data_IF_469382415828
#
_entry.id   IF_469382415828
#
_cell.length_a   1.000
_cell.length_b   1.000
_cell.length_c   1.000
_cell.angle_alpha   90.00
_cell.angle_beta   90.00
_cell.angle_gamma   90.00
#
_symmetry.space_group_name_H-M   'P 1'
#
loop_
_entity.id
_entity.type
_entity.pdbx_description
1 polymer ?
#
# COMPACT_ATOMS: atom_id res chain seq x y z
N UNK A 1 -18.83 11.63 12.30
CA UNK A 1 -18.42 11.89 10.49
C UNK A 1 -18.85 10.93 9.69
N UNK A 2 -18.97 9.57 9.42
CA UNK A 2 -19.95 8.96 8.70
C UNK A 2 -21.52 8.77 8.65
N UNK A 3 -21.64 9.66 9.21
CA UNK A 3 -23.41 9.59 9.73
C UNK A 3 -23.78 10.51 8.92
N UNK A 4 -22.86 11.91 8.62
CA UNK A 4 -23.14 13.08 8.06
C UNK A 4 -23.20 12.63 6.48
N UNK A 5 -22.31 12.37 5.46
CA UNK A 5 -22.16 11.52 4.29
C UNK A 5 -23.77 11.11 4.12
N UNK A 6 -23.92 10.24 4.62
CA UNK A 6 -25.29 9.25 4.32
C UNK A 6 -26.44 10.32 4.06
N UNK A 7 -27.03 11.17 4.94
CA UNK A 7 -28.28 11.81 5.06
C UNK A 7 -28.48 12.52 3.40
N UNK A 8 -27.38 12.74 2.82
CA UNK A 8 -27.61 13.69 1.61
C UNK A 8 -28.29 12.76 0.20
N UNK A 9 -29.14 11.98 0.57
CA UNK A 9 -30.28 11.21 -0.50
C UNK A 9 -29.39 11.24 -1.85
N UNK A 10 -28.32 11.08 -1.85
CA UNK A 10 -27.60 10.60 -3.31
C UNK A 10 -27.04 9.17 -3.29
N UNK A 11 -26.28 8.52 -4.47
CA UNK A 11 -25.33 7.85 -4.76
C UNK A 11 -24.12 7.34 -3.28
N UNK A 12 -24.18 6.58 -2.99
CA UNK A 12 -23.05 5.92 -1.53
C UNK A 12 -21.61 6.01 -1.67
N UNK A 13 -21.33 7.05 -0.94
CA UNK A 13 -20.13 7.61 -0.86
C UNK A 13 -19.07 6.49 -1.00
N UNK A 14 -18.10 5.87 -1.92
CA UNK A 14 -17.09 5.45 -2.44
C UNK A 14 -16.34 5.16 -1.26
N UNK A 15 -15.29 4.11 -0.19
CA UNK A 15 -14.93 3.85 0.59
C UNK A 15 -13.97 2.85 0.62
N UNK A 16 -12.86 2.40 0.95
CA UNK A 16 -12.13 1.24 1.12
C UNK A 16 -11.26 0.98 2.68
N UNK A 17 -11.83 -0.08 2.99
CA UNK A 17 -11.39 -0.46 4.43
C UNK A 17 -9.47 -0.74 4.25
N UNK A 18 -9.05 -0.29 4.85
CA UNK A 18 -7.60 -0.37 5.08
C UNK A 18 -7.56 -0.97 6.62
N UNK A 19 -6.81 -2.24 6.27
CA UNK A 19 -6.60 -3.38 7.71
C UNK A 19 -5.00 -3.37 7.86
N UNK A 20 -4.64 -3.16 8.79
CA UNK A 20 -3.35 -2.73 9.47
C UNK A 20 -2.75 -4.49 9.77
N UNK A 21 -2.24 -5.42 8.85
CA UNK A 21 -1.45 -7.20 8.72
C UNK A 21 -0.21 -6.50 9.69
N UNK A 22 0.46 -5.20 9.97
CA UNK A 22 2.01 -5.69 10.37
C UNK A 22 2.60 -3.91 10.55
N UNK A 23 2.01 -3.36 9.77
CA UNK A 23 3.14 -1.96 9.05
C UNK A 23 2.90 -1.28 10.51
N UNK A 24 1.39 -1.14 11.68
CA UNK A 24 1.40 -0.35 12.50
C UNK A 24 1.70 0.86 12.47
N UNK A 25 0.73 1.48 11.47
CA UNK A 25 1.06 3.18 10.92
C UNK A 25 -0.42 3.45 10.49
N UNK A 26 -1.38 2.85 9.98
CA UNK A 26 -2.85 3.20 10.09
C UNK A 26 -3.70 1.93 9.50
N UNK A 27 -4.68 1.51 9.87
CA UNK A 27 -5.64 0.75 9.35
C UNK A 27 -6.24 0.24 10.74
N UNK A 28 -7.46 -0.70 10.48
CA UNK A 28 -8.14 -1.30 11.72
C UNK A 28 -7.60 -2.39 11.91
N UNK A 29 -7.10 -2.92 13.37
CA UNK A 29 -6.53 -4.12 13.39
C UNK A 29 -7.72 -5.03 12.72
N UNK A 30 -6.69 -6.50 12.56
CA UNK A 30 -7.93 -7.37 11.56
C UNK A 30 -8.79 -7.82 12.26
N UNK A 31 -8.67 -8.11 13.93
CA UNK A 31 -10.33 -8.89 14.29
C UNK A 31 -11.19 -7.77 14.51
N UNK A 32 -11.22 -6.50 13.51
CA UNK A 32 -11.96 -5.52 14.10
C UNK A 32 -12.40 -5.57 12.69
N UNK A 33 -11.92 -5.55 11.41
CA UNK A 33 -12.18 -5.64 10.39
C UNK A 33 -13.53 -5.84 9.87
N UNK A 34 -14.40 -6.87 10.38
CA UNK A 34 -15.69 -7.41 10.04
C UNK A 34 -16.61 -6.39 10.75
N UNK A 35 -16.44 -5.93 11.73
CA UNK A 35 -17.38 -4.61 12.52
C UNK A 35 -16.94 -3.80 12.12
N UNK A 36 -16.09 -3.02 11.21
CA UNK A 36 -15.70 -1.93 11.14
C UNK A 36 -16.79 -2.08 9.15
N UNK A 37 -16.56 -3.26 8.79
CA UNK A 37 -16.83 -3.61 7.33
C UNK A 37 -18.53 -3.36 7.52
N UNK A 38 -19.44 -3.94 8.15
CA UNK A 38 -20.98 -3.26 8.54
C UNK A 38 -21.25 -2.19 9.17
N UNK A 39 -20.00 -1.62 10.12
CA UNK A 39 -20.30 -0.26 9.88
C UNK A 39 -20.42 1.22 8.70
N UNK A 40 -19.73 0.31 7.93
CA UNK A 40 -19.82 1.05 7.32
C UNK A 40 -20.83 0.75 5.99
N UNK A 41 -21.38 -0.17 5.73
CA UNK A 41 -22.39 -0.34 5.16
C UNK A 41 -23.72 -0.55 5.66
N UNK A 42 -24.02 0.08 7.18
CA UNK A 42 -25.23 0.65 7.87
C UNK A 42 -25.03 1.83 8.22
N UNK A 43 -23.51 2.37 7.58
CA UNK A 43 -23.70 4.08 7.76
C UNK A 43 -23.91 4.28 6.10
N UNK A 44 -24.89 3.69 5.40
CA UNK A 44 -25.34 4.08 3.82
C UNK A 44 -24.02 4.13 2.86
N UNK A 45 -22.73 4.09 3.43
CA UNK A 45 -21.49 4.16 2.02
C UNK A 45 -21.51 2.62 1.25
N UNK A 46 -20.86 3.10 0.84
CA UNK A 46 -20.30 1.89 -0.46
C UNK A 46 -18.75 0.88 -0.06
N UNK A 47 -18.75 0.05 0.15
CA UNK A 47 -17.41 -0.57 0.38
C UNK A 47 -16.64 -0.79 -0.99
N UNK A 48 -16.00 -0.11 -1.68
CA UNK A 48 -15.15 -0.42 -2.84
C UNK A 48 -14.04 -1.40 -3.05
N UNK A 49 -13.22 -1.49 -1.83
CA UNK A 49 -12.38 -2.03 -1.89
C UNK A 49 -11.29 -2.16 0.08
N UNK A 50 -10.92 -2.90 -0.10
CA UNK A 50 -10.24 -3.63 0.69
C UNK A 50 -8.80 -3.71 0.93
N UNK A 51 -7.64 -2.90 1.70
CA UNK A 51 -6.46 -3.21 1.39
C UNK A 51 -5.53 -3.06 2.79
N UNK A 52 -4.59 -3.88 2.33
CA UNK A 52 -3.38 -3.31 3.39
C UNK A 52 -1.90 -3.01 2.81
N UNK A 53 -0.96 -3.05 2.74
CA UNK A 53 0.49 -2.44 2.74
C UNK A 53 1.63 -3.00 3.94
N UNK A 54 2.49 -3.74 2.69
CA UNK A 54 3.14 -4.14 3.67
C UNK A 54 4.66 -3.52 3.72
N UNK A 55 4.85 -4.16 5.06
CA UNK A 55 6.31 -3.26 5.60
C UNK A 55 7.92 -3.52 4.96
N UNK A 56 8.07 -4.59 4.43
CA UNK A 56 9.05 -5.19 4.05
C UNK A 56 8.88 -5.96 3.06
N UNK A 57 8.44 -5.61 1.53
CA UNK A 57 8.05 -6.54 0.55
C UNK A 57 9.49 -6.45 -0.29
N UNK A 58 10.24 -5.71 0.48
CA UNK A 58 11.75 -4.95 -0.77
C UNK A 58 12.98 -5.70 0.02
N UNK A 59 12.49 -6.72 1.01
CA UNK A 59 13.30 -7.46 1.86
C UNK A 59 13.33 -8.73 1.60
N UNK A 60 13.65 -9.83 0.79
CA UNK A 60 13.15 -11.08 0.08
C UNK A 60 13.42 -12.31 1.39
N UNK A 61 14.43 -12.06 2.31
CA UNK A 61 14.68 -12.95 3.47
C UNK A 61 13.61 -12.74 4.41
N UNK A 62 13.12 -11.95 4.27
CA UNK A 62 12.34 -11.57 5.43
C UNK A 62 10.44 -12.07 5.67
N UNK A 63 9.91 -13.30 6.53
CA UNK A 63 8.81 -13.74 6.35
C UNK A 63 7.91 -13.15 6.79
N UNK A 64 7.89 -11.82 6.91
CA UNK A 64 6.72 -10.69 7.56
C UNK A 64 5.90 -10.62 6.42
N UNK A 65 6.27 -10.07 5.49
CA UNK A 65 5.93 -9.74 3.94
C UNK A 65 4.72 -11.07 3.74
N UNK A 66 5.30 -12.81 3.54
CA UNK A 66 4.20 -13.50 3.68
C UNK A 66 3.21 -13.75 4.87
N UNK A 67 3.15 -13.58 6.17
CA UNK A 67 2.97 -13.39 7.40
C UNK A 67 1.41 -11.88 7.18
N UNK A 68 1.82 -11.18 6.85
CA UNK A 68 1.57 -9.96 6.42
C UNK A 68 0.17 -10.77 5.17
N UNK A 69 0.32 -11.49 3.92
CA UNK A 69 -0.46 -11.63 3.23
C UNK A 69 -1.30 -12.78 3.56
N UNK A 70 -0.72 -13.98 4.66
CA UNK A 70 -1.94 -15.23 5.23
C UNK A 70 -2.68 -13.99 6.21
N UNK A 71 -2.20 -12.87 6.60
CA UNK A 71 -3.21 -12.35 8.09
C UNK A 71 -4.23 -11.36 6.83
N UNK A 72 -4.10 -10.89 5.89
CA UNK A 72 -4.93 -10.25 5.00
C UNK A 72 -5.89 -11.41 4.09
N UNK A 73 -5.53 -12.24 4.05
CA UNK A 73 -5.90 -13.40 3.22
C UNK A 73 -7.24 -13.99 4.15
N UNK A 74 -7.04 -14.24 5.24
CA UNK A 74 -7.87 -14.66 6.93
C UNK A 74 -8.91 -13.54 6.73
N UNK A 75 -8.74 -11.97 6.98
CA UNK A 75 -9.47 -11.26 6.74
C UNK A 75 -10.63 -11.12 5.75
N UNK A 76 -10.15 -11.05 4.40
CA UNK A 76 -11.04 -11.33 3.39
C UNK A 76 -11.98 -12.84 3.22
N UNK A 77 -11.16 -13.61 4.12
CA UNK A 77 -12.12 -14.81 4.10
C UNK A 77 -13.24 -14.64 5.06
N UNK A 78 -12.62 -14.05 6.45
CA UNK A 78 -14.00 -13.64 6.93
C UNK A 78 -15.02 -12.88 6.69
N UNK A 79 -14.83 -11.70 6.08
CA UNK A 79 -15.25 -10.58 5.08
C UNK A 79 -16.20 -11.81 4.20
N UNK A 80 -16.13 -12.40 3.90
CA UNK A 80 -16.81 -13.27 2.68
C UNK A 80 -17.60 -14.14 3.34
N UNK A 81 -17.27 -15.27 4.70
CA UNK A 81 -17.87 -15.81 5.38
C UNK A 81 -19.35 -14.79 6.44
N UNK A 82 -19.22 -13.27 6.87
CA UNK A 82 -19.66 -12.75 6.69
C UNK A 82 -20.82 -11.87 6.33
N UNK A 83 -20.62 -12.82 4.67
CA UNK A 83 -21.67 -11.92 4.19
C UNK A 83 -21.70 -10.80 2.98
N UNK A 84 -20.14 -10.34 3.45
CA UNK A 84 -19.89 -9.06 2.90
C UNK A 84 -18.73 -8.75 1.80
N UNK A 85 -18.99 -8.04 0.60
CA UNK A 85 -18.13 -8.15 -0.82
C UNK A 85 -17.36 -7.22 0.23
N UNK A 86 -15.92 -7.63 -0.05
CA UNK A 86 -14.50 -6.65 0.43
C UNK A 86 -14.33 -5.45 -0.83
N UNK A 87 -15.07 -5.38 -1.98
CA UNK A 87 -14.20 -4.98 -3.52
C UNK A 87 -12.89 -4.92 -3.83
N UNK A 88 -12.52 -3.86 -4.34
CA UNK A 88 -11.53 -4.36 -4.67
C UNK A 88 -10.29 -4.54 -3.73
N UNK A 89 -10.01 -5.70 -4.11
CA UNK A 89 -8.17 -6.11 -2.78
C UNK A 89 -6.96 -5.64 -3.18
N UNK A 90 -6.29 -5.14 -2.57
CA UNK A 90 -4.87 -4.98 -2.77
C UNK A 90 -3.60 -4.73 -1.61
N UNK A 91 -3.02 -5.50 -1.94
CA UNK A 91 -1.71 -5.27 -0.76
C UNK A 91 -0.20 -4.99 -1.63
N UNK A 92 -0.20 -5.19 -3.04
CA UNK A 92 0.78 -5.06 -3.01
C UNK A 92 1.47 -3.83 -3.42
N UNK A 93 2.47 -2.88 -3.00
CA UNK A 93 3.18 -1.68 -3.16
C UNK A 93 4.25 -2.31 -4.47
N UNK A 94 5.24 -1.26 -5.27
CA UNK A 94 6.02 -1.69 -6.28
C UNK A 94 7.07 -2.60 -5.89
N UNK A 95 7.65 -3.07 -4.44
CA UNK A 95 8.29 -4.24 -4.65
C UNK A 95 7.85 -6.22 -4.40
N UNK A 96 6.25 -5.43 -3.86
CA UNK A 96 5.67 -6.51 -4.07
C UNK A 96 5.12 -6.94 -5.35
N UNK A 97 4.89 -5.79 -6.36
CA UNK A 97 4.33 -6.04 -7.15
C UNK A 97 5.45 -6.66 -8.31
N UNK A 98 6.81 -6.45 -8.58
CA UNK A 98 7.63 -7.02 -9.06
C UNK A 98 8.39 -8.29 -8.46
N UNK A 99 8.09 -8.39 -7.49
CA UNK A 99 9.09 -9.97 -6.63
C UNK A 99 7.75 -10.90 -5.93
N UNK A 100 6.51 -10.31 -5.61
CA UNK A 100 5.53 -11.07 -4.92
C UNK A 100 4.38 -11.52 -5.65
N UNK A 101 4.50 -12.15 -6.51
CA UNK A 101 3.11 -12.90 -7.42
C UNK A 101 1.93 -12.96 -6.39
N UNK A 102 1.97 -13.74 -5.17
CA UNK A 102 0.80 -13.88 -4.24
C UNK A 102 0.07 -12.25 -4.04
N UNK A 103 0.90 -11.18 -3.65
CA UNK A 103 0.54 -9.90 -3.68
C UNK A 103 -0.16 -9.07 -4.47
N UNK A 104 -0.35 -9.97 -5.79
CA UNK A 104 -1.18 -9.27 -6.96
C UNK A 104 -2.42 -9.59 -6.87
N UNK A 105 -3.20 -9.26 -6.31
CA UNK A 105 -4.77 -9.43 -6.49
C UNK A 105 -5.61 -8.57 -7.41
N UNK A 106 -6.24 -7.92 -7.21
CA UNK A 106 -7.15 -7.40 -8.05
C UNK A 106 -6.33 -5.54 -8.62
N UNK A 107 -5.97 -5.54 -7.74
CA UNK A 107 -4.91 -4.07 -7.93
C UNK A 107 -3.67 -4.15 -7.55
N UNK A 108 -2.33 -3.32 -7.91
CA UNK A 108 -1.35 -2.86 -7.51
C UNK A 108 -1.46 -1.79 -7.29
N UNK A 109 -0.27 -1.37 -6.63
CA UNK A 109 -0.14 0.21 -6.43
C UNK A 109 1.60 0.26 -6.64
N UNK A 110 1.79 0.42 -7.87
CA UNK A 110 3.20 0.66 -7.96
C UNK A 110 3.72 2.57 -7.94
N UNK A 111 4.11 2.76 -7.10
CA UNK A 111 5.16 3.93 -7.08
C UNK A 111 6.20 3.98 -7.40
N UNK A 112 7.51 3.83 -6.54
CA UNK A 112 8.96 4.21 -6.39
C UNK A 112 9.32 3.24 -7.97
N UNK A 113 8.98 2.78 -8.70
CA UNK A 113 8.98 1.80 -9.51
C UNK A 113 9.00 2.10 -11.01
N UNK A 114 7.30 3.12 -10.90
CA UNK A 114 6.97 4.12 -12.06
C UNK A 114 7.71 4.93 -12.11
N UNK A 115 8.54 5.61 -11.48
CA UNK A 115 9.84 6.27 -11.84
C UNK A 115 10.99 5.64 -12.06
N UNK A 116 11.42 4.87 -12.47
CA UNK A 116 12.48 3.99 -12.72
C UNK A 116 13.40 3.51 -11.82
N UNK A 117 13.33 3.52 -10.61
CA UNK A 117 13.87 3.28 -9.06
C UNK A 117 13.55 1.84 -9.04
N UNK A 118 14.20 1.20 -8.86
CA UNK A 118 14.39 -0.13 -7.63
C UNK A 118 13.58 0.12 -6.64
N UNK A 119 12.98 -0.70 -6.17
CA UNK A 119 12.31 -0.46 -4.44
C UNK A 119 13.78 -0.94 -3.45
N UNK A 120 14.27 -1.63 -3.84
CA UNK A 120 15.83 -2.55 -3.62
C UNK A 120 16.92 -3.02 -3.95
N UNK A 121 18.13 -2.68 -3.59
CA UNK A 121 19.49 -3.27 -4.53
C UNK A 121 19.44 -4.46 -4.44
N UNK A 122 18.96 -5.33 -3.21
CA UNK A 122 18.41 -6.94 -3.08
C UNK A 122 17.44 -7.51 -3.50
N UNK A 123 16.39 -6.74 -4.11
CA UNK A 123 15.58 -7.28 -5.11
C UNK A 123 15.85 -7.79 -6.24
N UNK A 124 15.83 -9.14 -7.05
CA UNK A 124 15.86 -9.36 -8.12
C UNK A 124 14.97 -8.84 -9.30
N UNK A 125 14.90 -7.95 -10.07
CA UNK A 125 13.80 -7.39 -11.28
C UNK A 125 13.39 -8.14 -12.09
N UNK A 126 12.15 -8.51 -12.71
CA UNK A 126 12.11 -9.28 -14.02
C UNK A 126 11.90 -8.45 -14.89
N UNK A 127 12.29 -7.12 -15.14
CA UNK A 127 11.74 -6.04 -15.65
C UNK A 127 12.73 -4.75 -15.11
N UNK A 128 13.53 -4.96 -16.44
CA UNK A 128 14.78 -3.55 -16.06
C UNK A 128 13.78 -2.18 -16.09
N UNK A 129 14.07 -1.02 -15.04
CA UNK A 129 13.61 0.17 -14.90
C UNK A 129 14.77 0.92 -15.13
N UNK A 130 14.22 2.13 -16.08
CA UNK A 130 15.14 3.50 -16.41
C UNK A 130 14.52 4.77 -15.52
N UNK A 131 15.58 5.05 -15.36
CA UNK A 131 15.40 6.34 -14.63
C UNK A 131 14.30 7.37 -15.21
N UNK A 132 13.31 8.07 -14.54
CA UNK A 132 12.33 8.99 -14.82
C UNK A 132 13.46 10.89 -15.38
N UNK A 133 14.28 10.53 -14.03
CA UNK A 133 14.46 11.91 -13.50
C UNK A 133 16.13 11.70 -13.63
N UNK A 134 16.64 12.92 -14.10
CA UNK A 134 18.12 13.61 -14.07
C UNK A 134 17.97 15.07 -13.19
N UNK A 135 18.93 15.10 -12.14
CA UNK A 135 19.19 16.16 -11.83
C UNK A 135 20.27 17.19 -11.87
N UNK A 136 20.36 18.10 -12.56
CA UNK A 136 21.59 18.70 -13.51
C UNK A 136 21.92 20.08 -12.08
N UNK A 137 23.10 20.73 -12.18
CA UNK A 137 23.66 21.82 -11.97
C UNK A 137 24.80 22.63 -12.47
N UNK A 138 24.83 23.48 -12.56
CA UNK A 138 26.35 24.02 -13.04
C UNK A 138 27.58 24.83 -11.96
N UNK A 139 28.99 24.60 -11.95
CA UNK A 139 29.70 24.72 -11.28
C UNK A 139 29.40 26.49 -11.04
N UNK A 140 29.03 27.17 -10.20
CA UNK A 140 29.09 28.94 -10.54
C UNK A 140 30.34 29.49 -9.48
N UNK A 141 31.22 28.84 -8.85
CA UNK A 141 32.65 29.74 -8.72
C UNK A 141 33.64 28.35 -8.19
N UNK A 142 34.63 28.41 -8.83
CA UNK A 142 35.92 27.99 -8.19
C UNK A 142 36.78 28.76 -7.45
N UNK A 143 37.36 28.67 -6.49
CA UNK A 143 38.41 29.15 -5.55
C UNK A 143 39.19 28.31 -5.35
N UNK A 144 40.69 28.74 -5.03
CA UNK A 144 41.70 28.00 -4.24
C UNK A 144 41.79 28.96 -2.68
N UNK A 145 41.72 27.80 -1.86
CA UNK A 145 42.09 28.73 -0.34
C UNK A 145 42.99 28.45 0.61
N UNK A 146 43.52 28.62 1.64
CA UNK A 146 44.73 28.16 2.02
C UNK A 146 44.20 27.19 2.93
N UNK A 147 45.36 26.70 3.74
CA UNK A 147 45.71 25.59 4.74
C UNK A 147 45.21 25.79 5.82
N UNK A 148 44.12 25.31 6.77
CA UNK A 148 43.27 26.28 7.87
C UNK A 148 41.94 26.53 7.17
N UNK A 149 41.94 26.88 6.32
CA UNK A 149 40.69 27.65 5.95
C UNK A 149 39.62 26.70 5.66
N UNK A 150 38.27 26.73 6.42
CA UNK A 150 37.20 25.28 5.92
C UNK A 150 36.16 25.39 7.12
#
# INVERSE_FOLDING_TARGET
>A
MAAAAAAAGGTPWPVQLKVDTGMHRVGCDPADAVDLARAVLDAGLELQGTFTHLAVADEPDRPETDEQLELFAAVLAELAAAGIDPGLRHAANSAAALAHPAARLDLVRVGIATYGVPPSADLELPVPLEPAMNVRAEVSRVRSVAAGEG
#
